data_IF_292745198482
#
_entry.id   IF_292745198482
#
_cell.length_a   1.000
_cell.length_b   1.000
_cell.length_c   1.000
_cell.angle_alpha   90.00
_cell.angle_beta   90.00
_cell.angle_gamma   90.00
#
_symmetry.space_group_name_H-M   'P 1'
#
loop_
_entity.id
_entity.type
_entity.pdbx_description
1 polymer ?
#
# COMPACT_ATOMS: atom_id res chain seq x y z
N UNK A 1 4.41 7.84 -22.34
CA UNK A 1 3.40 8.64 -21.20
C UNK A 1 4.04 8.97 -20.27
N UNK A 2 4.09 10.33 -19.39
CA UNK A 2 4.75 10.83 -18.49
C UNK A 2 4.20 10.20 -17.52
N UNK A 3 4.70 10.07 -16.20
CA UNK A 3 4.21 9.67 -14.98
C UNK A 3 3.28 10.53 -14.08
N UNK A 4 2.70 10.01 -13.34
CA UNK A 4 1.68 10.78 -12.48
C UNK A 4 2.90 11.80 -11.27
N UNK A 5 2.32 12.82 -11.54
CA UNK A 5 3.61 13.49 -10.42
C UNK A 5 2.98 14.16 -9.39
N UNK A 6 3.00 12.79 -8.04
CA UNK A 6 2.25 13.34 -6.68
C UNK A 6 2.81 13.62 -5.61
N UNK A 7 2.33 14.87 -5.35
CA UNK A 7 2.69 15.40 -3.87
C UNK A 7 2.21 14.85 -2.76
N UNK A 8 2.64 14.46 -1.66
CA UNK A 8 1.99 13.75 -0.17
C UNK A 8 2.53 14.73 0.63
N UNK A 9 1.48 14.78 1.12
CA UNK A 9 1.26 15.92 2.36
C UNK A 9 0.78 15.18 3.76
N UNK A 10 1.49 15.38 4.80
CA UNK A 10 0.15 14.53 5.86
C UNK A 10 -0.13 16.02 6.51
N UNK A 11 -1.25 15.42 7.21
CA UNK A 11 -1.97 16.73 8.18
C UNK A 11 -2.23 16.10 9.48
N UNK A 12 -2.03 16.41 10.39
CA UNK A 12 -1.96 15.94 11.88
C UNK A 12 -0.92 15.20 12.27
N UNK A 13 -1.50 14.72 13.10
CA UNK A 13 -0.21 13.49 14.13
C UNK A 13 -0.41 12.34 13.15
N UNK A 14 0.72 11.50 12.73
CA UNK A 14 0.57 10.46 12.02
C UNK A 14 0.96 9.36 13.03
N UNK A 15 0.72 7.77 12.84
CA UNK A 15 0.94 7.06 13.99
C UNK A 15 2.15 6.40 13.51
N UNK A 16 2.77 6.19 14.57
CA UNK A 16 4.49 6.17 15.23
C UNK A 16 5.48 5.36 14.55
N UNK A 17 4.29 3.78 13.40
CA UNK A 17 5.25 3.08 12.75
C UNK A 17 4.91 3.95 11.20
N UNK A 18 4.19 4.30 10.76
CA UNK A 18 4.21 5.02 9.64
C UNK A 18 5.91 5.57 9.30
N UNK A 19 6.12 4.90 7.97
CA UNK A 19 7.59 5.71 7.77
C UNK A 19 7.42 6.43 6.11
N UNK A 20 7.66 7.39 6.64
CA UNK A 20 6.96 8.30 5.06
C UNK A 20 8.42 8.43 4.46
N UNK A 21 9.22 7.76 4.45
CA UNK A 21 10.78 7.98 3.65
C UNK A 21 10.47 6.64 2.68
N UNK A 22 10.04 5.58 3.10
CA UNK A 22 9.59 4.48 2.36
C UNK A 22 8.87 4.47 1.05
N UNK A 23 7.95 5.59 1.31
CA UNK A 23 7.15 6.53 0.82
C UNK A 23 7.61 7.18 -0.75
N UNK A 24 8.02 8.07 -0.02
CA UNK A 24 9.00 9.10 -0.53
C UNK A 24 10.47 8.12 -1.63
N UNK A 25 11.05 7.31 -1.42
CA UNK A 25 11.47 6.55 -1.92
C UNK A 25 11.34 5.61 -2.85
N UNK A 26 9.67 5.48 -2.64
CA UNK A 26 8.71 4.40 -3.98
C UNK A 26 8.75 4.43 -5.13
N UNK A 27 9.53 3.70 -6.00
CA UNK A 27 10.02 3.74 -7.54
C UNK A 27 8.34 3.21 -8.03
N UNK A 28 7.51 4.08 -9.24
CA UNK A 28 6.75 3.46 -10.12
C UNK A 28 7.10 3.72 -11.69
N UNK A 29 6.69 3.07 -12.34
CA UNK A 29 6.30 3.45 -13.69
C UNK A 29 4.86 4.15 -13.73
N UNK A 30 4.22 4.47 -13.14
CA UNK A 30 2.87 4.67 -13.41
C UNK A 30 3.16 6.33 -12.66
N UNK A 31 4.02 6.26 -11.73
CA UNK A 31 4.06 8.04 -11.05
C UNK A 31 5.10 8.33 -10.36
N UNK A 32 5.41 9.24 -9.76
CA UNK A 32 7.01 9.78 -8.54
C UNK A 32 6.16 10.23 -8.26
N UNK A 33 6.56 10.33 -6.75
CA UNK A 33 6.56 11.38 -5.74
C UNK A 33 7.09 12.10 -5.42
N UNK A 34 7.28 13.26 -5.15
CA UNK A 34 7.89 14.42 -5.07
C UNK A 34 8.89 13.93 -3.46
N UNK A 35 9.99 13.80 -3.10
CA UNK A 35 10.63 13.24 -2.66
C UNK A 35 10.57 13.57 -1.08
N UNK A 36 9.93 15.10 -0.81
CA UNK A 36 10.00 16.11 0.44
C UNK A 36 8.21 15.23 0.83
N UNK A 37 7.90 15.18 1.94
CA UNK A 37 6.34 14.87 2.27
C UNK A 37 6.09 15.80 3.34
N UNK A 38 5.50 16.88 2.98
CA UNK A 38 5.43 18.44 3.86
C UNK A 38 4.64 17.76 5.04
N UNK A 39 4.84 18.58 6.40
CA UNK A 39 4.10 18.05 7.55
C UNK A 39 3.27 19.75 8.02
N UNK A 40 1.85 19.75 8.12
CA UNK A 40 0.89 20.51 8.40
C UNK A 40 0.33 20.14 9.58
N UNK A 41 0.29 21.00 10.16
CA UNK A 41 -0.25 20.84 11.70
C UNK A 41 -2.25 20.76 11.09
N UNK A 42 -3.48 20.22 11.82
CA UNK A 42 -4.61 19.82 12.07
C UNK A 42 -5.14 21.20 13.29
N UNK A 43 -5.51 22.26 12.63
CA UNK A 43 -5.60 23.41 13.35
C UNK A 43 -7.20 23.82 14.13
N UNK A 44 -7.96 23.14 13.49
CA UNK A 44 -9.41 23.41 13.67
C UNK A 44 -9.87 22.59 14.05
N UNK A 45 -11.27 22.73 14.61
CA UNK A 45 -12.34 21.51 15.46
C UNK A 45 -13.08 20.78 14.47
N UNK A 46 -13.78 19.33 14.74
CA UNK A 46 -14.29 18.55 13.86
C UNK A 46 -15.15 19.36 13.62
N UNK A 47 -16.07 19.03 12.51
CA UNK A 47 -17.30 20.47 11.68
C UNK A 47 -18.49 19.17 11.73
N UNK A 48 -18.29 18.19 11.57
CA UNK A 48 -19.37 17.60 11.48
C UNK A 48 -20.37 17.19 12.68
N UNK A 49 -21.32 17.19 12.37
CA UNK A 49 -22.48 17.09 13.84
C UNK A 49 -22.84 15.76 13.88
N UNK A 50 -22.69 15.37 15.45
CA UNK A 50 -23.13 14.45 16.24
C UNK A 50 -21.88 12.98 15.54
N UNK A 51 -20.53 13.09 15.26
CA UNK A 51 -19.60 12.72 14.45
C UNK A 51 -18.45 13.46 14.64
N UNK A 52 -17.02 13.20 15.83
CA UNK A 52 -16.27 13.46 15.88
C UNK A 52 -15.39 13.41 14.35
N UNK A 53 -15.81 13.98 13.36
CA UNK A 53 -14.92 13.46 12.00
C UNK A 53 -15.32 15.34 11.16
N UNK A 54 -13.90 15.33 10.56
CA UNK A 54 -14.14 16.59 9.41
C UNK A 54 -14.50 16.49 8.15
N UNK A 55 -15.10 17.61 7.51
CA UNK A 55 -15.61 17.74 5.95
C UNK A 55 -14.84 17.54 5.20
N UNK A 56 -15.01 17.31 3.88
CA UNK A 56 -13.87 17.65 2.77
C UNK A 56 -13.87 18.77 2.64
N UNK A 57 -14.93 20.26 3.27
CA UNK A 57 -14.21 21.60 3.12
C UNK A 57 -13.26 21.72 3.78
N UNK A 58 -13.25 21.57 5.04
CA UNK A 58 -12.35 21.56 6.41
C UNK A 58 -11.05 21.07 5.94
N UNK A 59 -11.14 20.27 5.80
CA UNK A 59 -9.86 19.15 5.63
C UNK A 59 -9.08 20.19 4.37
N UNK A 60 -9.96 20.53 2.90
CA UNK A 60 -9.46 21.09 1.94
C UNK A 60 -8.99 22.70 2.18
N UNK A 61 -9.27 23.30 3.33
CA UNK A 61 -8.89 24.42 3.64
C UNK A 61 -7.62 24.61 3.87
N UNK A 62 -7.36 23.34 4.46
CA UNK A 62 -5.97 22.92 5.63
C UNK A 62 -4.56 22.74 4.17
N UNK A 63 -4.85 22.19 3.22
CA UNK A 63 -4.17 21.31 2.47
C UNK A 63 -3.74 22.58 1.52
N UNK A 64 -2.20 22.82 1.20
CA UNK A 64 -1.56 23.82 -0.08
C UNK A 64 -2.11 23.20 -1.39
N UNK A 65 -2.08 24.46 -2.17
CA UNK A 65 -2.06 23.92 -3.49
C UNK A 65 -1.26 22.82 -4.71
N UNK A 66 -2.18 22.49 -5.16
CA UNK A 66 -1.33 21.46 -6.16
C UNK A 66 -0.96 21.84 -7.46
N UNK A 67 -0.17 23.04 -7.21
CA UNK A 67 0.45 23.86 -8.95
C UNK A 67 1.82 23.03 -9.47
N UNK A 68 2.62 22.43 -8.17
CA UNK A 68 3.78 21.50 -8.60
C UNK A 68 3.75 20.21 -9.02
N UNK A 69 2.29 19.77 -9.18
CA UNK A 69 2.17 18.64 -8.95
C UNK A 69 0.94 17.59 -9.99
N UNK A 70 0.92 16.57 -10.41
CA UNK A 70 -0.34 16.54 -10.99
C UNK A 70 -1.66 16.18 -10.42
N UNK A 71 -1.53 16.07 -9.29
CA UNK A 71 -1.99 14.91 -7.92
C UNK A 71 -1.65 15.61 -6.71
N UNK A 72 -2.50 16.05 -5.05
CA UNK A 72 -2.11 16.13 -4.40
C UNK A 72 -2.81 14.88 -3.53
N UNK A 73 -2.11 14.17 -2.15
CA UNK A 73 -2.81 13.05 -1.70
C UNK A 73 -2.35 13.68 -0.27
N UNK A 74 -3.47 13.91 0.87
CA UNK A 74 -3.24 14.05 2.03
C UNK A 74 -3.26 13.07 3.21
N UNK A 75 -2.54 12.91 4.05
CA UNK A 75 -2.56 11.42 4.75
C UNK A 75 -2.67 11.82 6.20
N UNK A 76 -3.93 11.52 6.49
CA UNK A 76 -4.46 12.25 8.24
C UNK A 76 -4.42 10.96 8.68
N UNK A 77 -4.77 10.89 10.66
CA UNK A 77 -5.25 10.17 11.57
C UNK A 77 -6.30 10.50 11.98
N UNK A 78 -7.26 11.57 12.00
CA UNK A 78 -8.20 11.68 11.82
C UNK A 78 -9.44 11.33 11.52
N UNK A 79 -10.69 11.03 11.79
CA UNK A 79 -11.85 10.30 11.08
C UNK A 79 -12.32 11.26 10.20
N UNK A 80 -12.59 11.25 8.98
CA UNK A 80 -13.32 12.14 7.40
C UNK A 80 -14.88 11.89 7.69
N UNK A 81 -15.46 12.84 6.63
CA UNK A 81 -16.48 12.59 6.24
C UNK A 81 -17.23 11.58 5.93
N UNK A 82 -18.48 11.02 6.46
CA UNK A 82 -19.21 9.82 6.01
C UNK A 82 -18.45 7.91 6.89
N UNK A 83 -17.11 8.52 7.33
CA UNK A 83 -16.18 8.09 7.62
C UNK A 83 -15.63 7.07 6.59
N UNK A 84 -15.51 7.48 6.06
CA UNK A 84 -14.52 7.04 4.94
C UNK A 84 -13.01 7.06 5.04
N UNK A 85 -12.60 5.86 4.51
CA UNK A 85 -11.36 5.73 4.88
C UNK A 85 -9.68 6.97 3.54
N UNK A 86 -10.56 6.96 2.17
CA UNK A 86 -10.53 7.58 1.23
C UNK A 86 -11.64 8.83 1.15
N UNK A 87 -11.12 10.06 0.22
CA UNK A 87 -12.07 10.56 -0.03
C UNK A 87 -11.40 11.94 -1.33
N UNK A 88 -12.17 11.57 -2.64
CA UNK A 88 -12.00 12.76 -3.30
C UNK A 88 -12.28 14.49 -3.19
N UNK A 89 -11.75 15.21 -3.09
CA UNK A 89 -11.25 16.54 -2.63
C UNK A 89 -11.13 17.32 -4.19
N UNK A 90 -12.13 18.56 -4.47
CA UNK A 90 -11.52 19.36 -5.21
C UNK A 90 -10.10 19.47 -6.14
N UNK A 91 -10.29 19.70 -7.37
CA UNK A 91 -9.00 20.36 -7.57
C UNK A 91 -7.81 19.41 -7.49
N UNK A 92 -7.95 17.81 -8.15
CA UNK A 92 -6.75 16.99 -7.99
C UNK A 92 -6.06 16.53 -6.84
N UNK A 93 -6.85 16.95 -5.57
CA UNK A 93 -6.79 16.28 -4.47
C UNK A 93 -7.61 15.36 -3.63
N UNK A 94 -6.76 14.28 -2.73
CA UNK A 94 -7.70 13.27 -2.00
C UNK A 94 -6.93 13.39 -0.66
N UNK A 95 -7.79 12.71 0.26
CA UNK A 95 -7.42 12.66 1.39
C UNK A 95 -7.52 11.17 1.73
N UNK A 96 -6.84 10.84 2.36
CA UNK A 96 -6.97 9.61 3.15
C UNK A 96 -6.85 8.96 4.80
N UNK A 97 -7.27 8.77 5.91
CA UNK A 97 -7.28 8.67 6.75
C UNK A 97 -6.80 7.31 6.94
N UNK A 98 -5.52 7.67 8.35
CA UNK A 98 -5.50 5.94 9.10
C UNK A 98 -6.34 5.66 10.34
N UNK A 99 -7.56 6.51 10.56
CA UNK A 99 -8.43 6.31 11.33
C UNK A 99 -8.97 5.35 11.28
N UNK A 100 -8.85 4.15 12.01
CA UNK A 100 -9.02 2.87 12.48
C UNK A 100 -8.51 2.02 11.35
N UNK A 101 -8.20 1.99 10.30
CA UNK A 101 -7.19 1.66 8.88
C UNK A 101 -5.76 1.05 9.74
N UNK A 102 -5.42 1.54 10.22
CA UNK A 102 -4.38 1.57 11.58
C UNK A 102 -4.27 0.46 12.17
N UNK A 103 -5.23 0.21 13.07
CA UNK A 103 -5.32 -1.17 13.38
C UNK A 103 -5.54 -2.10 13.03
N UNK A 104 -6.85 -2.03 12.13
CA UNK A 104 -6.65 -3.59 11.46
C UNK A 104 -5.41 -3.33 10.68
N UNK A 105 -4.66 -3.06 10.27
CA UNK A 105 -3.55 -3.21 9.67
C UNK A 105 -2.17 -4.10 10.40
N UNK A 106 -2.58 -3.46 11.84
CA UNK A 106 -1.70 -3.84 12.78
C UNK A 106 -1.73 -5.16 13.52
N UNK A 107 -3.03 -5.37 13.56
CA UNK A 107 -3.91 -6.94 13.92
C UNK A 107 -3.51 -7.61 13.07
N UNK A 108 -3.40 -7.41 12.01
CA UNK A 108 -2.94 -7.97 10.51
C UNK A 108 -1.18 -8.33 10.20
N UNK A 109 -0.61 -7.56 10.74
CA UNK A 109 0.83 -7.48 10.54
C UNK A 109 1.12 -7.03 9.50
N UNK A 110 0.49 -6.31 8.51
CA UNK A 110 0.27 -5.22 7.95
C UNK A 110 1.36 -3.92 7.65
N UNK A 111 2.62 -3.47 6.96
CA UNK A 111 3.01 -2.02 7.17
C UNK A 111 2.09 -1.15 6.59
N UNK A 112 1.85 0.01 6.94
CA UNK A 112 1.35 1.13 7.39
C UNK A 112 1.61 1.78 5.86
N UNK A 113 2.29 1.77 5.45
CA UNK A 113 2.85 1.90 4.12
C UNK A 113 2.00 1.24 2.67
N UNK A 114 1.85 0.16 2.97
CA UNK A 114 1.17 -0.61 2.39
C UNK A 114 0.07 -0.14 1.50
N UNK A 115 -1.27 0.57 2.46
CA UNK A 115 -2.28 1.06 1.92
C UNK A 115 -1.94 2.51 1.35
N UNK A 116 -0.48 3.34 1.92
CA UNK A 116 -0.82 4.19 0.98
C UNK A 116 0.19 4.22 -0.61
N UNK A 117 0.83 2.76 -0.61
CA UNK A 117 1.29 2.37 -2.01
C UNK A 117 0.01 1.71 -3.07
N UNK A 118 -0.99 1.30 -2.13
CA UNK A 118 -2.33 0.70 -2.94
C UNK A 118 -3.34 1.98 -3.48
N UNK A 119 -3.24 3.18 -2.32
CA UNK A 119 -3.82 3.82 -2.69
C UNK A 119 -3.32 5.01 -3.97
N UNK A 120 -1.76 5.71 -3.91
CA UNK A 120 -1.07 5.91 -5.10
C UNK A 120 -1.45 5.34 -6.40
N UNK A 121 -1.52 4.01 -6.21
CA UNK A 121 -1.66 3.05 -7.26
C UNK A 121 -3.42 3.39 -7.85
N UNK A 122 -4.19 3.36 -7.10
CA UNK A 122 -5.15 3.63 -7.36
C UNK A 122 -5.93 5.03 -8.31
N UNK A 123 -5.34 6.26 -7.13
CA UNK A 123 -5.48 7.63 -7.78
C UNK A 123 -4.96 7.83 -8.64
N UNK A 124 -3.78 7.20 -9.22
CA UNK A 124 -3.21 7.32 -10.10
C UNK A 124 -3.61 6.70 -11.52
N UNK A 125 -4.05 5.30 -11.27
CA UNK A 125 -4.70 5.13 -12.47
C UNK A 125 -5.65 5.45 -12.66
N UNK A 126 -6.81 6.09 -11.79
CA UNK A 126 -7.86 6.64 -11.81
C UNK A 126 -7.70 8.13 -12.88
N UNK A 127 -6.68 8.82 -12.34
CA UNK A 127 -6.48 10.00 -12.77
C UNK A 127 -5.69 9.97 -14.07
N UNK A 128 -5.30 8.58 -15.02
CA UNK A 128 -4.68 8.45 -16.06
C UNK A 128 -6.43 7.99 -16.70
N UNK A 129 -6.80 7.37 -16.14
CA UNK A 129 -8.07 7.21 -16.62
C UNK A 129 -9.13 7.85 -17.32
N UNK A 130 -9.22 9.23 -16.25
CA UNK A 130 -9.89 10.18 -16.59
C UNK A 130 -9.15 11.34 -17.53
N UNK A 131 -8.39 10.90 -18.12
CA UNK A 131 -7.91 12.00 -19.32
C UNK A 131 -7.16 13.38 -18.43
N UNK A 132 -6.02 12.83 -16.84
CA UNK A 132 -5.44 13.44 -16.74
C UNK A 132 -6.16 14.40 -15.59
N UNK A 133 -7.31 14.16 -15.18
CA UNK A 133 -8.51 15.00 -13.85
C UNK A 133 -8.62 13.99 -13.45
N UNK A 134 -8.84 14.41 -12.10
CA UNK A 134 -9.32 13.55 -11.08
C UNK A 134 -10.74 14.15 -11.46
N UNK A 135 -11.57 12.66 -11.57
CA UNK A 135 -13.12 12.85 -11.58
C UNK A 135 -13.76 13.35 -10.69
N UNK A 136 -14.99 13.77 -10.60
CA UNK A 136 -15.99 14.20 -9.40
C UNK A 136 -16.35 13.11 -8.94
N UNK A 137 -17.41 13.25 -8.08
CA UNK A 137 -18.51 12.14 -7.63
C UNK A 137 -19.25 11.74 -8.70
N UNK A 138 -19.82 12.76 -9.63
CA UNK A 138 -20.94 12.41 -10.28
C UNK A 138 -20.58 11.94 -11.58
N UNK A 139 -18.80 12.40 -11.91
CA UNK A 139 -18.30 12.28 -13.30
C UNK A 139 -18.13 10.67 -13.92
N UNK A 140 -17.73 9.44 -12.64
CA UNK A 140 -17.49 8.36 -13.05
C UNK A 140 -18.63 7.67 -11.70
N UNK A 141 -19.42 7.19 -12.25
CA UNK A 141 -20.21 6.12 -11.29
C UNK A 141 -19.75 4.92 -12.14
N UNK A 142 -19.44 3.93 -11.34
CA UNK A 142 -19.02 2.59 -11.82
C UNK A 142 -17.28 2.70 -11.85
N UNK A 143 -16.67 3.40 -11.40
CA UNK A 143 -15.41 3.20 -11.63
C UNK A 143 -14.82 1.96 -10.52
N UNK A 144 -15.21 1.92 -9.29
CA UNK A 144 -15.06 1.10 -8.36
C UNK A 144 -16.17 0.32 -9.30
N UNK A 145 -15.87 -1.15 -8.22
CA UNK A 145 -16.75 -2.49 -8.46
C UNK A 145 -17.03 -3.57 -6.57
N UNK A 146 -18.38 -3.97 -7.20
CA UNK A 146 -18.08 -4.96 -6.30
C UNK A 146 -17.87 -5.99 -6.39
N UNK A 147 -17.97 -6.64 -4.83
CA UNK A 147 -16.95 -8.42 -4.66
C UNK A 147 -15.94 -8.77 -5.23
N UNK A 148 -14.62 -7.92 -5.54
CA UNK A 148 -13.56 -8.37 -5.71
C UNK A 148 -12.25 -8.37 -4.67
N UNK A 149 -12.50 -9.27 -3.65
CA UNK A 149 -11.19 -9.08 -2.45
C UNK A 149 -9.47 -8.72 -3.29
N UNK A 150 -8.93 -7.93 -2.51
CA UNK A 150 -7.63 -7.82 -3.45
C UNK A 150 -7.21 -6.50 -4.51
N UNK A 151 -8.47 -6.41 -4.86
CA UNK A 151 -8.79 -5.61 -6.07
C UNK A 151 -8.32 -4.16 -5.74
N UNK A 152 -7.69 -3.10 -6.50
CA UNK A 152 -7.30 -1.72 -6.24
C UNK A 152 -8.76 -1.07 -6.44
N UNK A 153 -10.09 -1.33 -6.77
CA UNK A 153 -10.97 -0.75 -7.26
C UNK A 153 -12.20 -1.28 -6.76
N UNK A 154 -11.96 -2.49 -6.07
CA UNK A 154 -13.02 -3.27 -5.06
C UNK A 154 -13.45 -1.73 -4.04
N UNK A 155 -15.16 -2.12 -4.02
CA UNK A 155 -15.95 -0.82 -3.07
C UNK A 155 -15.92 -1.89 -1.64
N UNK A 156 -14.98 -1.23 -0.52
CA UNK A 156 -15.21 -1.94 0.62
C UNK A 156 -15.98 -1.16 1.90
N UNK A 157 -17.24 -2.11 1.76
CA UNK A 157 -18.23 -1.33 2.71
C UNK A 157 -17.89 -1.50 3.88
N UNK A 158 -17.28 -2.11 4.16
CA UNK A 158 -16.18 -1.98 5.60
C UNK A 158 -15.08 -1.63 5.37
N UNK A 159 -14.49 -1.13 6.08
CA UNK A 159 -12.91 -0.63 6.12
C UNK A 159 -11.82 -1.89 6.30
N UNK A 160 -12.40 -2.74 7.40
CA UNK A 160 -12.15 -4.14 7.31
C UNK A 160 -11.47 -4.59 6.36
N UNK A 161 -12.34 -4.77 5.41
CA UNK A 161 -11.92 -5.32 3.91
C UNK A 161 -11.13 -4.68 3.04
N UNK A 162 -10.49 -3.36 3.23
CA UNK A 162 -9.02 -3.33 2.92
C UNK A 162 -7.85 -4.04 3.43
N UNK A 163 -8.25 -4.95 4.39
CA UNK A 163 -6.70 -5.38 4.31
C UNK A 163 -6.51 -6.84 3.33
N UNK A 164 -7.60 -6.82 2.64
CA UNK A 164 -7.15 -8.13 1.39
C UNK A 164 -6.49 -7.18 0.19
N UNK A 165 -6.86 -6.21 -0.02
CA UNK A 165 -6.03 -4.85 -0.66
C UNK A 165 -4.53 -4.66 -0.24
N UNK A 166 -4.38 -4.69 0.82
CA UNK A 166 -3.31 -4.25 1.43
C UNK A 166 -1.96 -5.68 1.79
N UNK A 167 -2.00 -6.40 1.44
CA UNK A 167 -1.27 -7.63 1.15
C UNK A 167 -1.41 -8.38 -0.18
N UNK A 168 -0.79 -8.23 -1.09
CA UNK A 168 -1.27 -8.50 -2.36
C UNK A 168 -2.07 -7.58 -3.37
N UNK A 169 -2.02 -6.58 -3.46
CA UNK A 169 -3.15 -5.90 -4.28
C UNK A 169 -3.11 -6.54 -5.66
N UNK A 170 -4.08 -6.41 -6.38
CA UNK A 170 -4.56 -6.83 -7.74
C UNK A 170 -5.01 -5.77 -8.36
N UNK A 171 -5.22 -5.82 -9.60
CA UNK A 171 -6.27 -5.43 -10.76
C UNK A 171 -6.86 -6.49 -11.52
N UNK A 172 -8.09 -6.45 -10.81
CA UNK A 172 -8.88 -7.42 -11.64
C UNK A 172 -9.18 -7.85 -12.78
N UNK A 173 -9.57 -8.58 -13.79
CA UNK A 173 -9.87 -8.54 -15.36
C UNK A 173 -10.95 -7.75 -15.52
N UNK A 174 -12.38 -7.68 -14.76
CA UNK A 174 -12.84 -6.22 -15.48
C UNK A 174 -11.82 -5.01 -15.08
N UNK A 175 -11.74 -4.30 -14.18
CA UNK A 175 -11.22 -3.28 -13.77
C UNK A 175 -10.05 -2.84 -15.38
N UNK A 176 -9.30 -4.17 -15.11
CA UNK A 176 -8.01 -3.97 -16.99
C UNK A 176 -8.82 -3.63 -17.55
N UNK A 177 -9.93 -4.33 -18.01
CA UNK A 177 -10.66 -3.85 -19.39
C UNK A 177 -11.21 -2.52 -19.35
N UNK A 178 -11.87 -1.88 -17.60
CA UNK A 178 -12.25 -0.56 -17.92
C UNK A 178 -11.37 0.38 -17.60
N UNK A 179 -10.14 0.03 -17.60
CA UNK A 179 -8.93 0.81 -17.86
C UNK A 179 -8.32 0.82 -19.46
N UNK A 180 -8.70 -0.32 -20.68
CA UNK A 180 -7.96 -0.41 -21.61
C UNK A 180 -8.66 0.80 -22.13
N UNK A 181 -10.22 0.08 -22.00
CA UNK A 181 -11.33 1.03 -22.74
C UNK A 181 -10.89 2.23 -22.69
N UNK A 182 -10.92 2.95 -21.80
CA UNK A 182 -10.29 4.44 -21.75
C UNK A 182 -8.87 4.59 -21.96
N UNK A 183 -8.54 4.04 -22.99
CA UNK A 183 -6.86 4.68 -23.62
C UNK A 183 -5.81 4.54 -22.53
N UNK A 184 -6.05 4.02 -21.46
CA UNK A 184 -4.93 3.19 -20.56
C UNK A 184 -4.21 1.93 -21.09
N UNK A 185 -2.76 2.49 -21.39
CA UNK A 185 -1.76 1.57 -22.18
C UNK A 185 -2.10 0.35 -21.80
N UNK A 186 -1.76 -0.70 -22.38
CA UNK A 186 -1.66 -2.14 -21.70
C UNK A 186 -0.78 -2.33 -21.10
N UNK A 187 0.74 -2.04 -21.27
CA UNK A 187 1.97 -2.64 -21.56
C UNK A 187 2.16 -1.44 -19.90
N UNK A 188 1.23 -0.29 -19.78
CA UNK A 188 1.53 0.35 -18.42
C UNK A 188 1.03 -0.30 -17.49
N UNK A 189 -0.52 -1.07 -17.99
CA UNK A 189 -0.99 -1.79 -16.89
C UNK A 189 -0.93 -2.73 -16.50
N UNK A 190 0.29 -4.15 -17.19
CA UNK A 190 0.65 -4.82 -16.81
C UNK A 190 1.96 -4.79 -16.18
N UNK A 191 2.73 -3.56 -16.77
CA UNK A 191 3.74 -2.92 -15.30
C UNK A 191 3.00 -2.67 -14.20
N UNK A 192 1.80 -2.06 -14.13
CA UNK A 192 1.51 -1.69 -12.67
C UNK A 192 0.91 -3.25 -11.82
N UNK A 193 0.36 -4.01 -12.68
CA UNK A 193 0.33 -5.70 -11.92
C UNK A 193 1.47 -6.35 -11.25
N UNK A 194 2.42 -6.36 -12.13
CA UNK A 194 4.11 -6.20 -11.76
C UNK A 194 4.06 -6.10 -10.49
N UNK A 195 4.33 -4.72 -10.21
CA UNK A 195 4.98 -3.67 -9.02
C UNK A 195 3.70 -3.99 -8.04
N UNK A 196 2.62 -4.43 -8.28
CA UNK A 196 1.45 -4.72 -7.28
C UNK A 196 1.53 -6.20 -6.50
N UNK A 197 2.49 -7.05 -7.05
CA UNK A 197 2.73 -8.38 -6.32
C UNK A 197 3.95 -7.89 -5.77
N UNK A 198 4.44 -6.42 -5.63
CA UNK A 198 5.93 -6.57 -4.36
C UNK A 198 5.69 -5.68 -2.87
N UNK A 199 3.67 -5.58 -3.31
CA UNK A 199 3.10 -4.62 -1.88
C UNK A 199 2.94 -6.20 -0.73
N UNK A 200 3.15 -6.70 -0.18
CA UNK A 200 3.26 -7.63 0.50
C UNK A 200 3.37 -7.08 2.17
N UNK A 201 3.10 -8.15 3.04
CA UNK A 201 3.28 -8.48 4.44
C UNK A 201 5.08 -8.59 4.28
N UNK A 202 5.40 -7.99 5.34
CA UNK A 202 7.13 -7.98 5.70
C UNK A 202 7.71 -9.79 5.51
N UNK A 203 8.62 -10.30 5.15
CA UNK A 203 9.00 -11.36 5.05
C UNK A 203 8.80 -12.34 6.34
N UNK A 204 9.05 -11.90 7.07
CA UNK A 204 9.03 -12.48 8.84
C UNK A 204 7.59 -13.04 9.19
N UNK A 205 6.61 -12.34 8.83
CA UNK A 205 4.97 -12.18 8.98
C UNK A 205 4.54 -13.46 7.74
N UNK A 206 4.88 -13.35 6.62
CA UNK A 206 4.74 -14.48 5.88
C UNK A 206 5.56 -15.65 6.20
N UNK A 207 6.33 -16.12 6.67
CA UNK A 207 6.32 -16.96 7.41
C UNK A 207 5.76 -17.72 8.03
N UNK A 208 5.90 -16.67 9.46
CA UNK A 208 4.47 -16.64 10.72
C UNK A 208 3.17 -17.23 10.40
N UNK A 209 2.74 -16.33 9.03
CA UNK A 209 1.36 -16.81 8.35
C UNK A 209 1.47 -18.50 7.79
N UNK A 210 2.33 -18.84 7.07
CA UNK A 210 2.77 -20.14 6.15
C UNK A 210 2.92 -21.06 7.60
N UNK A 211 3.68 -20.78 8.64
CA UNK A 211 3.49 -21.81 9.90
C UNK A 211 2.39 -22.29 10.62
N UNK A 212 1.66 -21.24 10.74
CA UNK A 212 0.01 -21.00 11.57
C UNK A 212 -0.95 -21.70 10.10
N UNK A 213 -1.07 -21.60 9.57
CA UNK A 213 -1.74 -21.88 8.45
C UNK A 213 -1.44 -23.38 7.92
N UNK A 214 -0.19 -23.95 7.85
CA UNK A 214 0.07 -25.00 7.42
C UNK A 214 1.36 -26.17 8.74
N UNK A 215 0.83 -26.32 9.76
CA UNK A 215 1.53 -26.87 10.73
C UNK A 215 2.35 -28.20 10.54
N UNK A 216 1.40 -29.38 10.21
CA UNK A 216 1.95 -30.09 9.77
C UNK A 216 3.34 -30.08 8.50
N UNK A 217 3.25 -29.46 7.63
CA UNK A 217 4.26 -29.11 6.60
C UNK A 217 5.23 -28.31 7.02
N UNK A 218 5.37 -27.54 7.68
CA UNK A 218 6.37 -26.79 9.03
C UNK A 218 6.53 -27.43 9.58
N UNK A 219 6.43 -28.73 10.45
CA UNK A 219 7.09 -29.66 11.10
C UNK A 219 7.67 -30.97 9.94
N UNK A 220 7.39 -31.05 9.30
CA UNK A 220 8.13 -31.95 8.18
C UNK A 220 9.29 -31.66 7.26
N UNK A 221 9.04 -29.90 6.83
CA UNK A 221 10.45 -28.84 6.77
C UNK A 221 11.00 -29.09 7.65
N UNK A 222 11.18 -28.68 9.20
CA UNK A 222 11.76 -28.58 10.08
C UNK A 222 12.27 -30.19 9.94
N UNK A 223 11.78 -31.15 10.05
CA UNK A 223 13.02 -32.15 10.17
C UNK A 223 13.63 -32.97 9.23
N UNK A 224 13.28 -32.40 7.99
CA UNK A 224 14.06 -32.68 6.88
C UNK A 224 15.28 -31.69 6.93
N UNK A 225 14.89 -30.21 7.35
CA UNK A 225 16.45 -29.58 7.45
C UNK A 225 17.18 -29.74 8.72
N UNK A 226 16.68 -30.45 9.67
CA UNK A 226 17.73 -30.76 10.66
C UNK A 226 18.60 -31.79 10.34
N UNK A 227 18.45 -33.27 8.98
CA UNK A 227 18.74 -34.37 8.45
C UNK A 227 19.62 -33.44 7.82
N UNK A 228 19.19 -32.90 6.58
CA UNK A 228 20.12 -32.19 6.38
C UNK A 228 21.16 -31.06 6.22
N UNK A 229 20.98 -30.06 7.52
CA UNK A 229 21.94 -29.42 8.28
C UNK A 229 23.15 -30.75 9.00
N UNK A 230 22.69 -31.36 9.22
CA UNK A 230 23.41 -32.44 9.96
C UNK A 230 24.40 -33.44 9.32
N UNK A 231 23.91 -33.65 7.57
CA UNK A 231 24.81 -34.00 6.88
C UNK A 231 25.93 -33.01 6.59
N UNK A 232 25.88 -31.77 6.41
CA UNK A 232 25.96 -30.56 5.70
C UNK A 232 27.25 -30.40 7.03
N UNK A 233 26.90 -30.33 7.70
CA UNK A 233 27.95 -30.18 9.20
C UNK A 233 29.18 -31.47 9.35
N UNK A 234 28.58 -32.32 9.08
CA UNK A 234 29.57 -33.51 8.62
C UNK A 234 30.28 -33.53 8.18
N UNK A 235 30.08 -33.24 6.69
CA UNK A 235 30.97 -33.13 5.19
C UNK A 235 31.58 -31.93 5.55
N UNK A 236 31.30 -30.43 6.41
CA UNK A 236 32.43 -29.75 6.48
C UNK A 236 33.00 -30.24 7.90
N UNK A 237 32.87 -30.88 8.70
CA UNK A 237 33.78 -31.28 10.06
C UNK A 237 34.96 -32.07 9.22
N UNK A 238 34.60 -32.78 8.31
CA UNK A 238 35.47 -34.04 7.91
C UNK A 238 36.51 -33.06 6.64
N UNK A 239 36.34 -32.03 5.90
CA UNK A 239 37.25 -30.85 5.48
C UNK A 239 37.81 -30.10 5.94
N UNK A 240 37.08 -29.56 6.92
CA UNK A 240 37.79 -28.89 8.20
C UNK A 240 39.08 -29.80 8.66
N UNK A 241 38.78 -31.30 8.93
CA UNK A 241 39.86 -31.67 9.82
C UNK A 241 40.68 -31.98 9.03
N UNK A 242 40.55 -32.40 7.67
CA UNK A 242 41.58 -32.93 6.72
C UNK A 242 42.62 -32.08 5.92
N UNK A 243 42.07 -30.95 5.85
CA UNK A 243 42.55 -30.21 5.20
C UNK A 243 43.19 -28.30 5.73
N UNK A 244 42.73 -28.43 7.16
CA UNK A 244 43.05 -27.65 8.12
C UNK A 244 43.75 -27.97 9.23
N UNK A 245 43.17 -28.86 10.53
CA UNK A 245 43.68 -29.51 11.46
C UNK A 245 44.68 -30.70 11.05
N UNK A 246 44.74 -31.35 10.41
CA UNK A 246 46.04 -32.38 9.75
C UNK A 246 46.81 -32.04 9.71
N UNK A 247 47.29 -30.72 8.20
CA UNK A 247 47.77 -30.26 8.14
C UNK A 247 48.97 -28.78 9.05
N UNK A 248 48.27 -29.25 10.14
CA UNK A 248 48.97 -27.55 10.91
C UNK A 248 49.45 -28.74 12.21
N UNK A 249 49.09 -30.09 12.78
CA UNK A 249 49.76 -30.80 13.39
C UNK A 249 50.55 -32.06 12.78
N UNK A 250 50.85 -32.11 11.18
CA UNK A 250 51.71 -32.64 10.55
C UNK A 250 52.86 -31.89 10.56
#
# INVERSE_FOLDING_TARGET
>A
MSKVRIKIVTLGHMPARFNKNKIAEYKSSLFEVNSVIDDYPLTCDSDIPDYWAFSDKLISEQLPSCNDADILIAITSVPLQYDWYSRRLNENKFVFTFHMVKDFLKDENIPLENVVYRILYAYSLAYKRSGDRVPSYDDTPGFTHDETKGCLFDMNGLKTDLIESCDKPIICKDCEHKLSTRKVPTNLIEAVKKELRGIRKTRYYRWADFIKSHPILSLVISLVSVVVFGVLSSVIASILYDNVIKNWFA
#
